data_IF_175905528993
#
_entry.id   IF_175905528993
#
_cell.length_a   1.000
_cell.length_b   1.000
_cell.length_c   1.000
_cell.angle_alpha   90.00
_cell.angle_beta   90.00
_cell.angle_gamma   90.00
#
_symmetry.space_group_name_H-M   'P 1'
#
loop_
_entity.id
_entity.type
_entity.pdbx_description
1 polymer ?
#
# COMPACT_ATOMS: atom_id res chain seq x y z
N UNK A 1 -33.66 31.35 -32.37
CA UNK A 1 -32.83 31.76 -31.21
C UNK A 1 -32.82 30.92 -30.29
N UNK A 2 -33.99 30.05 -29.91
CA UNK A 2 -34.16 29.50 -28.56
C UNK A 2 -33.58 28.34 -28.16
N UNK A 3 -32.95 28.03 -29.37
CA UNK A 3 -32.34 25.97 -29.24
C UNK A 3 -31.21 25.81 -29.01
N UNK A 4 -30.54 27.04 -29.38
CA UNK A 4 -28.59 27.13 -29.27
C UNK A 4 -28.38 27.45 -27.82
N UNK A 5 -29.15 28.46 -26.82
CA UNK A 5 -29.26 28.08 -25.61
C UNK A 5 -29.54 27.16 -25.15
N UNK A 6 -30.41 26.36 -25.20
CA UNK A 6 -30.58 25.21 -24.74
C UNK A 6 -29.40 24.14 -24.80
N UNK A 7 -29.15 24.31 -25.62
CA UNK A 7 -27.78 23.24 -26.35
C UNK A 7 -26.55 23.72 -25.30
N UNK A 8 -26.24 24.89 -24.99
CA UNK A 8 -25.51 25.42 -24.11
C UNK A 8 -25.83 24.86 -22.97
N UNK A 9 -26.91 24.91 -22.06
CA UNK A 9 -27.13 25.32 -20.92
C UNK A 9 -27.25 23.28 -20.65
N UNK A 10 -27.63 22.67 -21.49
CA UNK A 10 -27.17 20.90 -20.99
C UNK A 10 -25.42 20.70 -21.13
N UNK A 11 -25.00 21.16 -21.90
CA UNK A 11 -23.47 21.19 -22.22
C UNK A 11 -23.43 21.23 -20.72
N UNK A 12 -23.58 22.63 -20.12
CA UNK A 12 -22.79 23.52 -18.89
C UNK A 12 -23.45 22.59 -17.79
N UNK A 13 -24.35 22.09 -17.76
CA UNK A 13 -25.16 20.73 -16.81
C UNK A 13 -23.95 19.58 -16.75
N UNK A 14 -23.80 19.40 -18.21
CA UNK A 14 -23.03 17.63 -18.46
C UNK A 14 -21.43 18.08 -17.53
N UNK A 15 -20.82 19.49 -18.26
CA UNK A 15 -19.59 20.04 -17.40
C UNK A 15 -19.35 19.45 -15.85
N UNK A 16 -20.20 20.66 -15.49
CA UNK A 16 -20.50 20.80 -13.69
C UNK A 16 -20.79 18.97 -13.46
N UNK A 17 -21.48 18.39 -14.32
CA UNK A 17 -22.13 17.01 -13.39
C UNK A 17 -20.43 16.26 -13.60
N UNK A 18 -19.66 16.35 -14.45
CA UNK A 18 -18.12 15.42 -14.31
C UNK A 18 -17.09 16.20 -13.58
N UNK A 19 -17.34 17.40 -13.66
CA UNK A 19 -16.54 18.07 -12.02
C UNK A 19 -16.71 17.78 -10.91
N UNK A 20 -17.68 17.91 -10.74
CA UNK A 20 -18.21 17.40 -9.33
C UNK A 20 -17.94 15.79 -9.29
N UNK A 21 -18.26 14.98 -10.23
CA UNK A 21 -18.21 12.89 -10.14
C UNK A 21 -16.51 13.32 -9.80
N UNK A 22 -15.59 13.91 -10.29
CA UNK A 22 -14.21 14.16 -10.22
C UNK A 22 -13.86 14.67 -8.94
N UNK A 23 -14.25 15.53 -8.26
CA UNK A 23 -14.14 16.01 -7.38
C UNK A 23 -14.49 15.38 -5.97
N UNK A 24 -15.73 14.83 -6.10
CA UNK A 24 -15.65 13.21 -5.11
C UNK A 24 -15.70 12.12 -5.11
N UNK A 25 -14.88 11.50 -6.13
CA UNK A 25 -14.39 9.90 -6.91
C UNK A 25 -12.86 10.43 -5.90
N UNK A 26 -12.27 11.37 -5.37
CA UNK A 26 -10.68 10.96 -4.79
C UNK A 26 -10.41 10.76 -3.41
N UNK A 27 -11.48 10.62 -2.68
CA UNK A 27 -11.12 10.85 -1.30
C UNK A 27 -11.62 9.82 -0.22
N UNK A 28 -11.02 8.45 -1.13
CA UNK A 28 -11.08 7.19 0.01
C UNK A 28 -9.49 7.02 -0.01
N UNK A 29 -9.46 7.05 1.28
CA UNK A 29 -8.14 6.61 1.46
C UNK A 29 -8.31 4.97 1.28
N UNK A 30 -7.39 4.48 -0.01
CA UNK A 30 -7.81 3.07 0.09
C UNK A 30 -6.50 2.39 1.08
N UNK A 31 -7.08 1.67 1.90
CA UNK A 31 -6.28 0.74 2.53
C UNK A 31 -5.04 0.09 1.64
N UNK A 32 -4.25 0.73 1.98
CA UNK A 32 -3.42 -0.23 1.29
C UNK A 32 -2.06 -0.58 2.35
N UNK A 33 -2.13 -1.94 2.61
CA UNK A 33 -1.42 -2.15 4.04
C UNK A 33 -0.78 -1.34 4.20
N UNK A 34 -0.13 -1.14 5.19
CA UNK A 34 0.91 -0.43 5.49
C UNK A 34 2.20 -0.57 5.09
N UNK A 35 3.34 0.28 3.93
CA UNK A 35 4.50 -0.07 3.79
C UNK A 35 5.06 -0.66 4.48
N UNK A 36 4.98 0.09 5.58
CA UNK A 36 5.67 -0.21 6.95
C UNK A 36 6.26 -1.56 7.19
N UNK A 37 4.80 -2.52 7.74
CA UNK A 37 4.70 -3.71 7.77
C UNK A 37 5.67 -4.88 6.61
N UNK A 38 5.78 -4.32 5.62
CA UNK A 38 6.68 -5.05 4.36
C UNK A 38 8.02 -4.68 4.54
N UNK A 39 8.21 -3.59 4.90
CA UNK A 39 9.88 -3.00 4.79
C UNK A 39 10.71 -3.65 6.55
N UNK A 40 9.31 -3.93 7.24
CA UNK A 40 9.89 -4.45 8.56
C UNK A 40 10.25 -6.28 8.12
N UNK A 41 9.30 -6.70 7.63
CA UNK A 41 9.29 -8.21 7.44
C UNK A 41 10.72 -8.12 6.23
N UNK A 42 11.07 -7.29 5.20
CA UNK A 42 11.92 -7.32 4.39
C UNK A 42 13.35 -7.52 5.79
N UNK A 43 13.32 -6.02 6.29
CA UNK A 43 14.26 -6.13 7.31
C UNK A 43 14.84 -7.10 8.16
N UNK A 44 13.85 -7.84 8.58
CA UNK A 44 13.97 -9.28 9.09
C UNK A 44 14.17 -10.34 8.55
N UNK A 45 14.18 -10.31 7.28
CA UNK A 45 14.83 -11.47 6.31
C UNK A 45 16.08 -11.21 6.02
N UNK A 46 16.26 -9.95 5.77
CA UNK A 46 17.53 -9.33 5.65
C UNK A 46 18.46 -10.14 6.47
N UNK A 47 18.58 -9.79 8.00
CA UNK A 47 18.98 -10.16 9.13
C UNK A 47 19.32 -11.37 8.60
N UNK A 48 17.91 -12.87 8.74
CA UNK A 48 18.04 -13.95 8.34
C UNK A 48 19.03 -14.46 7.52
N UNK A 49 19.33 -13.98 6.69
CA UNK A 49 20.32 -13.91 5.32
C UNK A 49 21.47 -13.82 5.78
N UNK A 50 21.62 -13.09 6.52
CA UNK A 50 23.37 -12.05 6.99
C UNK A 50 23.76 -13.71 7.75
N UNK A 51 22.76 -13.68 8.99
CA UNK A 51 23.27 -15.10 9.88
C UNK A 51 23.53 -16.28 9.33
N UNK A 52 22.62 -16.84 8.51
CA UNK A 52 22.64 -17.65 7.78
C UNK A 52 24.33 -17.67 6.86
N UNK A 53 24.48 -16.65 6.03
CA UNK A 53 25.67 -16.55 5.15
C UNK A 53 26.68 -16.48 6.34
N UNK A 54 26.77 -15.79 7.17
CA UNK A 54 28.15 -15.83 7.76
C UNK A 54 28.54 -16.74 9.45
N UNK A 55 27.13 -17.76 9.57
CA UNK A 55 27.43 -18.49 10.78
C UNK A 55 28.33 -19.62 10.18
N UNK A 56 29.12 -20.03 11.14
CA UNK A 56 30.06 -21.25 11.35
C UNK A 56 29.38 -22.33 10.76
N UNK A 57 28.20 -22.71 10.67
CA UNK A 57 27.67 -24.06 11.05
C UNK A 57 25.86 -23.30 9.83
N UNK A 58 25.61 -24.77 8.94
CA UNK A 58 24.36 -24.76 8.77
C UNK A 58 23.32 -24.78 9.44
N UNK A 59 22.23 -23.49 9.21
CA UNK A 59 21.44 -22.95 10.26
C UNK A 59 20.13 -22.86 9.04
N UNK A 60 19.10 -23.57 10.07
CA UNK A 60 17.55 -23.59 9.31
C UNK A 60 17.13 -22.15 9.27
N UNK A 61 16.61 -21.83 8.84
CA UNK A 61 15.77 -20.76 8.92
C UNK A 61 14.57 -20.71 10.06
N UNK A 62 14.01 -22.02 10.19
CA UNK A 62 12.79 -22.35 11.29
C UNK A 62 13.89 -22.14 12.48
N UNK A 63 14.99 -22.61 12.96
CA UNK A 63 15.33 -22.75 13.82
C UNK A 63 15.77 -20.80 14.63
N UNK A 64 16.35 -20.54 13.92
CA UNK A 64 16.63 -18.83 13.59
C UNK A 64 15.11 -18.09 13.81
N UNK A 65 14.34 -18.42 13.28
CA UNK A 65 12.91 -17.43 13.14
C UNK A 65 12.34 -17.90 14.77
N UNK A 66 12.24 -19.14 15.63
CA UNK A 66 11.94 -19.54 16.56
C UNK A 66 12.87 -19.29 18.05
N UNK A 67 14.74 -18.83 17.72
CA UNK A 67 15.12 -18.36 18.41
C UNK A 67 14.80 -16.92 18.94
N UNK A 68 14.59 -16.14 17.18
CA UNK A 68 14.70 -14.94 18.00
C UNK A 68 13.34 -14.62 18.64
N UNK A 69 12.18 -15.32 18.31
CA UNK A 69 10.80 -15.22 19.14
C UNK A 69 11.04 -15.43 20.32
N UNK A 70 11.59 -16.62 20.64
CA UNK A 70 11.95 -17.08 22.28
C UNK A 70 12.94 -16.07 23.14
N UNK A 71 13.98 -14.60 21.97
CA UNK A 71 14.91 -14.49 22.43
C UNK A 71 13.62 -12.83 22.99
N UNK A 72 12.81 -12.33 21.96
CA UNK A 72 11.81 -11.43 22.33
C UNK A 72 10.96 -11.98 23.73
N UNK A 73 10.46 -13.08 23.70
CA UNK A 73 9.48 -13.17 24.51
C UNK A 73 10.25 -13.51 26.11
N UNK A 74 11.86 -13.39 26.22
CA UNK A 74 12.76 -13.92 27.69
C UNK A 74 12.72 -13.11 28.40
#
# INVERSE_FOLDING_TARGET
MKLLNKVGSSVLLLLIGIGMGLLLSGQGKVGAIPKEDYESLETFTNILAIVKKNYVDDVNAKDLVTGAINGMLG
#
